data_IF_154095876038
#
_entry.id   IF_154095876038
#
_cell.length_a   1.000
_cell.length_b   1.000
_cell.length_c   1.000
_cell.angle_alpha   90.00
_cell.angle_beta   90.00
_cell.angle_gamma   90.00
#
_symmetry.space_group_name_H-M   'P 1'
#
loop_
_entity.id
_entity.type
_entity.pdbx_description
1 polymer ?
#
# COMPACT_ATOMS: atom_id res chain seq x y z
N UNK A 1 -6.56 -10.05 -5.28
CA UNK A 1 -6.32 -10.11 -3.50
C UNK A 1 -5.23 -9.20 -3.34
N UNK A 2 -5.44 -8.18 -2.81
CA UNK A 2 -4.04 -7.33 -2.43
C UNK A 2 -2.99 -8.06 -1.30
N UNK A 3 -1.74 -8.45 -2.68
CA UNK A 3 -0.38 -8.89 -1.08
C UNK A 3 0.05 -7.96 -0.79
N UNK A 4 0.46 -8.32 0.59
CA UNK A 4 1.76 -7.34 1.67
C UNK A 4 2.55 -8.59 1.92
N UNK A 5 3.70 -8.30 1.71
CA UNK A 5 4.98 -9.23 1.98
C UNK A 5 5.09 -8.82 3.93
N UNK A 6 5.23 -9.86 4.46
CA UNK A 6 5.05 -9.78 5.60
C UNK A 6 6.45 -8.47 6.50
N UNK A 7 7.01 -8.77 5.45
CA UNK A 7 8.10 -7.14 6.15
C UNK A 7 7.82 -5.91 5.71
N UNK A 8 6.68 -5.97 4.96
CA UNK A 8 6.15 -4.48 4.23
C UNK A 8 4.78 -4.20 5.74
N UNK A 9 4.39 -5.60 6.00
CA UNK A 9 3.35 -5.09 6.77
C UNK A 9 3.39 -4.86 8.01
N UNK A 10 4.43 -4.55 9.31
CA UNK A 10 4.38 -3.00 9.61
C UNK A 10 4.58 -1.63 9.31
N UNK A 11 5.00 -1.68 8.05
CA UNK A 11 4.95 -0.40 7.59
C UNK A 11 3.95 0.07 7.19
N UNK A 12 2.57 -1.30 6.40
CA UNK A 12 1.37 -1.11 6.17
C UNK A 12 0.67 -1.13 7.10
N UNK A 13 0.50 -1.49 8.39
CA UNK A 13 0.00 -1.31 9.47
C UNK A 13 0.03 -0.18 10.30
N UNK A 14 1.37 0.61 9.97
CA UNK A 14 1.44 2.02 10.41
C UNK A 14 0.94 2.99 9.84
N UNK A 15 0.35 2.49 8.43
CA UNK A 15 -0.37 3.76 7.67
C UNK A 15 -1.58 3.99 8.14
N UNK A 16 -2.46 4.98 7.58
CA UNK A 16 -3.55 5.43 8.05
C UNK A 16 -4.50 4.53 7.47
N UNK A 17 -5.67 4.06 7.98
CA UNK A 17 -6.75 3.60 7.65
C UNK A 17 -7.02 3.94 6.12
N UNK A 18 -7.31 4.96 5.96
CA UNK A 18 -7.99 5.74 4.58
C UNK A 18 -6.75 5.22 3.35
N UNK A 19 -5.73 5.00 3.58
CA UNK A 19 -4.67 4.81 2.75
C UNK A 19 -4.65 3.20 2.43
N UNK A 20 -4.78 2.37 3.89
CA UNK A 20 -4.69 0.83 4.06
C UNK A 20 -6.29 0.52 3.13
N UNK A 21 -7.11 1.09 3.04
CA UNK A 21 -8.11 0.73 2.46
C UNK A 21 -8.19 1.59 0.96
N UNK A 22 -7.91 1.99 0.74
CA UNK A 22 -7.35 2.48 -1.25
C UNK A 22 -6.20 1.63 -1.35
N UNK A 23 -5.12 1.05 -0.83
CA UNK A 23 -4.40 -0.02 -1.38
C UNK A 23 -4.82 -1.23 -1.50
N UNK A 24 -6.00 -1.38 -0.45
CA UNK A 24 -6.76 -2.89 -0.66
C UNK A 24 -8.14 -2.57 -1.78
N UNK A 25 -8.32 -1.58 -1.92
CA UNK A 25 -9.30 -1.06 -3.11
C UNK A 25 -8.67 -1.68 -4.66
N UNK A 26 -7.27 -1.27 -4.51
CA UNK A 26 -6.53 -1.22 -5.74
C UNK A 26 -5.83 -2.52 -6.11
N UNK A 27 -6.48 -3.20 -5.40
CA UNK A 27 -5.88 -5.07 -5.49
C UNK A 27 -3.98 -4.98 -5.68
N UNK A 28 -3.67 -4.51 -4.93
CA UNK A 28 -1.79 -4.36 -5.54
C UNK A 28 -0.97 -5.46 -4.82
N UNK A 29 0.36 -5.79 -5.38
CA UNK A 29 0.85 -6.77 -5.08
C UNK A 29 2.38 -6.11 -4.28
N UNK A 30 2.09 -6.05 -3.15
CA UNK A 30 3.22 -5.50 -2.65
C UNK A 30 4.33 -6.34 -2.12
N UNK A 31 5.30 -6.11 -2.56
CA UNK A 31 6.78 -7.26 -2.83
C UNK A 31 8.01 -6.52 -1.93
N UNK A 32 8.00 -5.33 -2.35
CA UNK A 32 8.84 -4.49 -1.87
C UNK A 32 8.69 -3.17 -1.16
N UNK A 33 9.80 -2.19 -1.01
CA UNK A 33 9.39 -0.79 -0.36
C UNK A 33 8.83 -0.04 -1.07
N UNK A 34 9.54 0.34 -2.57
CA UNK A 34 9.43 1.03 -3.69
C UNK A 34 8.22 0.43 -4.50
N UNK A 35 7.45 -0.99 -3.94
CA UNK A 35 5.72 -1.21 -4.66
C UNK A 35 5.01 -0.08 -3.51
N UNK A 36 5.10 -0.29 -2.35
CA UNK A 36 4.83 0.47 -1.40
C UNK A 36 4.52 2.18 -1.65
N UNK A 37 5.48 2.70 -1.95
CA UNK A 37 6.42 3.95 -2.20
C UNK A 37 5.11 4.63 -3.45
N UNK A 38 5.35 3.34 -4.55
CA UNK A 38 4.90 4.24 -5.73
C UNK A 38 3.23 3.65 -5.99
N UNK A 39 2.58 2.98 -5.09
CA UNK A 39 1.18 2.77 -4.61
C UNK A 39 0.87 3.74 -4.07
N UNK A 40 1.50 4.08 -2.94
CA UNK A 40 0.91 5.81 -2.30
C UNK A 40 1.13 7.00 -2.79
N UNK A 41 2.20 6.66 -3.94
CA UNK A 41 2.37 7.91 -4.48
C UNK A 41 1.13 8.15 -5.72
N UNK A 42 1.31 7.34 -6.29
CA UNK A 42 -0.22 6.79 -7.40
C UNK A 42 -1.48 7.08 -6.43
N UNK A 43 -2.10 6.87 -5.09
CA UNK A 43 -2.81 7.44 -4.27
C UNK A 43 -2.89 8.56 -4.40
N UNK A 44 -1.34 9.44 -4.01
CA UNK A 44 -1.49 11.04 -3.50
C UNK A 44 -1.79 11.85 -4.79
N UNK A 45 -0.95 11.49 -5.93
CA UNK A 45 -1.32 12.36 -6.97
C UNK A 45 -2.80 12.05 -7.64
N UNK A 46 -3.61 10.80 -7.28
CA UNK A 46 -4.83 10.90 -8.14
C UNK A 46 -5.79 11.70 -7.23
N UNK A 47 -5.80 12.26 -5.67
CA UNK A 47 -6.51 13.25 -5.26
C UNK A 47 -5.82 14.38 -4.96
#
# INVERSE_FOLDING_TARGET
MSYVDPKLRYRFESLPIELKNEILRRDVSLYTLNDLIECLQSIVEEE
#
